data_IF_054599697241
#
_entry.id   IF_054599697241
#
_cell.length_a   1.000
_cell.length_b   1.000
_cell.length_c   1.000
_cell.angle_alpha   90.00
_cell.angle_beta   90.00
_cell.angle_gamma   90.00
#
_symmetry.space_group_name_H-M   'P 1'
#
loop_
_entity.id
_entity.type
_entity.pdbx_description
1 polymer ?
#
# COMPACT_ATOMS: atom_id res chain seq x y z
N UNK A 1 -23.59 59.70 56.84
CA UNK A 1 -23.89 58.27 56.94
C UNK A 1 -23.39 58.30 55.62
N UNK A 2 -22.71 57.14 55.51
CA UNK A 2 -22.24 56.88 54.33
C UNK A 2 -22.52 55.07 53.41
N UNK A 3 -23.84 55.36 52.65
CA UNK A 3 -24.42 54.05 52.46
C UNK A 3 -24.13 53.55 51.13
N UNK A 4 -22.97 52.23 52.00
CA UNK A 4 -22.07 50.94 50.79
C UNK A 4 -23.26 50.83 50.06
N UNK A 5 -23.68 51.42 49.04
CA UNK A 5 -24.02 50.19 47.58
C UNK A 5 -23.71 49.07 47.42
N UNK A 6 -23.64 47.72 47.83
CA UNK A 6 -23.43 46.74 47.55
C UNK A 6 -23.58 46.17 46.31
N UNK A 7 -23.52 46.56 45.01
CA UNK A 7 -24.23 45.88 43.99
C UNK A 7 -23.56 44.40 44.03
N UNK A 8 -24.11 43.38 44.30
CA UNK A 8 -24.16 41.73 44.01
C UNK A 8 -24.25 41.94 42.42
N UNK A 9 -22.93 41.63 41.73
CA UNK A 9 -22.58 41.38 40.18
C UNK A 9 -23.46 40.12 40.23
N UNK A 10 -24.19 39.44 40.07
CA UNK A 10 -24.96 37.78 39.82
C UNK A 10 -24.17 37.53 38.47
N UNK A 11 -22.85 36.70 38.19
CA UNK A 11 -22.27 35.93 37.09
C UNK A 11 -23.56 34.77 36.94
N UNK A 12 -24.84 34.82 36.85
CA UNK A 12 -25.50 33.66 36.14
C UNK A 12 -25.87 34.23 34.88
N UNK A 13 -24.83 33.39 34.32
CA UNK A 13 -25.10 33.40 32.76
C UNK A 13 -26.86 32.81 32.22
N UNK A 14 -27.48 34.13 31.64
CA UNK A 14 -28.57 33.61 30.94
C UNK A 14 -29.11 32.46 30.78
N UNK A 15 -30.33 32.13 31.33
CA UNK A 15 -30.58 30.81 31.10
C UNK A 15 -30.69 30.22 29.25
N UNK A 16 -30.67 31.11 28.59
CA UNK A 16 -30.72 31.39 27.10
C UNK A 16 -29.42 30.43 26.79
N UNK A 17 -27.99 30.92 27.33
CA UNK A 17 -27.10 30.81 27.49
C UNK A 17 -26.50 29.58 27.33
N UNK A 18 -27.04 29.08 28.71
CA UNK A 18 -27.14 27.92 29.81
C UNK A 18 -27.61 26.59 28.51
N UNK A 19 -28.91 26.74 27.75
CA UNK A 19 -29.23 26.07 26.94
C UNK A 19 -28.57 25.63 25.49
N UNK A 20 -27.70 26.82 24.88
CA UNK A 20 -27.30 26.99 23.75
C UNK A 20 -26.30 26.08 23.96
N UNK A 21 -25.19 26.28 25.03
CA UNK A 21 -24.15 25.42 25.38
C UNK A 21 -24.56 23.99 25.62
N UNK A 22 -25.51 23.46 26.38
CA UNK A 22 -26.45 21.88 26.16
C UNK A 22 -25.88 21.32 24.75
N UNK A 23 -26.93 21.94 24.07
CA UNK A 23 -27.17 21.82 22.58
C UNK A 23 -25.79 21.40 21.71
N UNK A 24 -25.40 22.73 22.10
CA UNK A 24 -23.78 22.39 21.67
C UNK A 24 -23.39 21.26 21.87
N UNK A 25 -22.85 21.06 23.31
CA UNK A 25 -22.51 19.84 23.52
C UNK A 25 -23.01 18.62 22.92
N UNK A 26 -24.43 18.36 23.59
CA UNK A 26 -24.86 17.48 22.60
C UNK A 26 -24.55 17.23 21.31
N UNK A 27 -24.59 18.00 20.43
CA UNK A 27 -23.97 17.98 19.09
C UNK A 27 -22.34 17.26 18.84
N UNK A 28 -21.77 18.03 19.81
CA UNK A 28 -20.28 17.68 19.46
C UNK A 28 -20.13 16.51 20.41
N UNK A 29 -21.12 15.68 21.22
CA UNK A 29 -21.09 14.16 21.68
C UNK A 29 -21.32 13.22 20.66
N UNK A 30 -22.49 13.32 19.77
CA UNK A 30 -22.87 12.87 19.05
C UNK A 30 -21.47 12.53 17.68
N UNK A 31 -21.15 13.74 17.57
CA UNK A 31 -20.36 13.46 16.30
C UNK A 31 -19.37 12.91 16.67
N UNK A 32 -18.68 13.19 18.58
CA UNK A 32 -17.32 12.48 19.03
C UNK A 32 -17.99 10.83 18.62
N UNK A 33 -18.94 10.69 19.17
CA UNK A 33 -19.15 9.11 19.56
C UNK A 33 -19.79 8.54 17.67
N UNK A 34 -20.17 9.84 16.76
CA UNK A 34 -20.11 8.88 15.17
C UNK A 34 -18.75 8.57 14.86
N UNK A 35 -18.94 7.14 14.31
CA UNK A 35 -17.89 6.91 13.72
C UNK A 35 -16.89 7.97 12.39
N UNK A 36 -15.85 8.32 12.57
CA UNK A 36 -15.10 9.10 11.63
C UNK A 36 -15.85 8.50 10.27
N UNK A 37 -16.60 9.78 9.82
CA UNK A 37 -17.16 9.72 8.47
C UNK A 37 -16.09 10.12 7.13
N UNK A 38 -14.42 9.91 7.52
CA UNK A 38 -13.52 9.86 6.90
C UNK A 38 -13.49 8.86 6.35
N UNK A 39 -13.71 8.54 4.97
CA UNK A 39 -13.27 7.19 4.32
C UNK A 39 -12.32 6.44 4.87
N UNK A 40 -12.15 5.41 5.30
CA UNK A 40 -10.80 4.96 6.32
C UNK A 40 -10.97 3.93 5.93
N UNK A 41 -9.74 3.20 5.66
CA UNK A 41 -9.52 2.34 5.40
C UNK A 41 -9.65 1.44 6.63
N UNK A 42 -10.05 0.11 6.77
CA UNK A 42 -10.36 -0.88 8.07
C UNK A 42 -9.02 -0.86 8.63
N UNK A 43 -8.64 -1.04 10.13
CA UNK A 43 -7.34 -1.45 10.76
C UNK A 43 -7.30 -2.84 10.70
N UNK A 44 -5.91 -3.53 10.39
CA UNK A 44 -5.89 -4.41 10.01
C UNK A 44 -5.09 -4.72 11.10
N UNK A 45 -5.38 -6.15 12.16
CA UNK A 45 -4.51 -6.10 12.88
C UNK A 45 -3.38 -7.72 13.01
N UNK A 46 -3.96 -8.14 11.91
CA UNK A 46 -3.19 -9.73 11.76
C UNK A 46 -1.79 -9.10 10.75
N UNK A 47 -0.89 -10.17 10.95
CA UNK A 47 0.46 -10.04 9.97
C UNK A 47 -0.24 -10.46 8.57
N UNK A 48 0.58 -9.43 7.67
CA UNK A 48 0.55 -9.94 6.18
C UNK A 48 1.37 -11.46 6.19
N UNK A 49 2.05 -11.79 6.93
CA UNK A 49 2.77 -13.03 6.16
C UNK A 49 1.84 -13.99 6.63
N UNK A 50 0.48 -13.68 6.84
CA UNK A 50 -0.34 -14.98 7.72
C UNK A 50 -1.55 -14.94 6.54
N UNK A 51 -1.15 -14.06 5.61
CA UNK A 51 -2.89 -14.57 4.83
C UNK A 51 -2.08 -15.34 4.04
N UNK A 52 -3.34 -15.85 3.26
CA UNK A 52 -2.85 -17.61 2.05
C UNK A 52 -3.02 -16.64 0.46
N UNK A 53 -3.61 -15.57 0.43
CA UNK A 53 -3.65 -14.36 -0.85
C UNK A 53 -2.45 -13.42 -0.86
N UNK A 54 -2.40 -12.63 -1.96
CA UNK A 54 -1.98 -11.78 -2.00
C UNK A 54 -2.96 -10.15 -1.34
N UNK A 55 -2.27 -9.65 -0.82
CA UNK A 55 -3.27 -8.56 0.12
C UNK A 55 -3.48 -7.33 -0.73
N UNK A 56 -4.41 -6.91 -0.65
CA UNK A 56 -5.38 -5.40 -1.13
C UNK A 56 -4.32 -4.69 -0.85
N UNK A 57 -4.08 -3.58 -1.10
CA UNK A 57 -3.80 -2.13 -1.28
C UNK A 57 -4.39 -1.24 0.66
N UNK A 58 -6.09 -1.84 0.61
CA UNK A 58 -6.27 -1.53 1.57
C UNK A 58 -6.22 -2.41 2.79
N UNK A 59 -5.94 -3.53 2.73
CA UNK A 59 -4.97 -4.31 3.98
C UNK A 59 -3.57 -3.83 4.21
N UNK A 60 -2.97 -3.80 3.31
CA UNK A 60 -1.32 -2.97 3.77
C UNK A 60 -1.60 -1.58 4.79
N UNK A 61 -2.41 -0.88 4.04
CA UNK A 61 -2.52 0.06 4.66
C UNK A 61 -3.59 0.19 5.82
N UNK A 62 -4.05 -0.50 6.54
CA UNK A 62 -4.77 -1.16 7.49
C UNK A 62 -4.02 -1.63 8.19
N UNK A 63 -3.09 -2.23 8.22
CA UNK A 63 -1.45 -2.87 8.65
C UNK A 63 -0.53 -1.58 9.39
N UNK A 64 -0.40 -1.16 8.03
CA UNK A 64 0.46 0.45 8.16
C UNK A 64 -0.83 0.98 9.60
N UNK A 65 -1.72 1.28 9.54
CA UNK A 65 -2.39 2.28 10.71
C UNK A 65 -2.37 1.56 12.28
N UNK A 66 -1.95 -0.04 12.19
CA UNK A 66 -2.52 -1.36 13.24
C UNK A 66 -0.91 -0.64 13.96
N UNK A 67 0.22 -0.61 13.07
CA UNK A 67 1.59 -0.10 13.67
C UNK A 67 1.34 1.42 14.02
N UNK A 68 0.75 2.08 13.84
CA UNK A 68 0.95 3.56 14.91
C UNK A 68 0.55 3.06 16.42
N UNK A 69 -0.01 2.30 16.99
CA UNK A 69 0.23 2.29 18.42
C UNK A 69 1.00 1.74 18.72
N UNK A 70 2.46 0.85 18.31
CA UNK A 70 3.72 0.48 18.09
C UNK A 70 4.74 1.31 18.18
N UNK A 71 4.59 1.81 17.07
CA UNK A 71 5.79 2.37 16.42
C UNK A 71 5.53 4.09 15.99
N UNK A 72 6.13 5.25 16.80
CA UNK A 72 5.90 6.72 15.51
C UNK A 72 6.67 6.70 14.75
N UNK A 73 8.01 6.06 14.31
CA UNK A 73 8.40 5.96 13.03
C UNK A 73 8.09 5.51 11.90
N UNK A 74 7.87 6.25 10.85
CA UNK A 74 7.22 6.17 9.10
C UNK A 74 8.36 5.15 8.77
N UNK A 75 9.42 5.32 8.82
CA UNK A 75 11.06 4.65 8.41
C UNK A 75 10.55 2.96 8.88
N UNK A 76 10.36 2.85 10.00
CA UNK A 76 10.11 1.52 10.96
C UNK A 76 9.11 1.25 10.18
N UNK A 77 7.84 1.72 10.38
CA UNK A 77 6.58 0.45 9.99
C UNK A 77 6.67 -0.17 8.81
N UNK A 78 7.32 1.18 7.50
CA UNK A 78 7.65 0.49 5.97
C UNK A 78 8.66 -0.56 6.51
N UNK A 79 9.74 -0.37 7.00
CA UNK A 79 10.88 -1.89 7.21
C UNK A 79 10.04 -3.10 7.96
N UNK A 80 9.22 -2.83 9.07
CA UNK A 80 8.08 -4.16 9.38
C UNK A 80 7.34 -4.36 8.51
N UNK A 81 6.37 -3.92 7.48
CA UNK A 81 5.85 -4.29 6.53
C UNK A 81 6.25 -4.87 5.55
N UNK A 82 7.66 -4.46 4.88
CA UNK A 82 8.10 -4.61 3.90
C UNK A 82 8.63 -6.26 4.32
N UNK A 83 9.32 -6.56 5.47
CA UNK A 83 9.88 -7.75 6.08
C UNK A 83 8.71 -8.78 5.51
N UNK A 84 7.27 -8.31 6.42
CA UNK A 84 5.83 -8.90 6.51
C UNK A 84 5.65 -9.46 4.69
N UNK A 85 5.76 -8.42 4.19
CA UNK A 85 5.64 -8.56 2.79
C UNK A 85 6.59 -9.79 2.01
N UNK A 86 7.52 -9.44 2.25
CA UNK A 86 8.75 -10.08 1.55
C UNK A 86 8.91 -11.79 2.59
N UNK A 87 8.23 -12.26 3.13
CA UNK A 87 8.17 -13.20 3.90
C UNK A 87 6.56 -13.80 2.95
N UNK A 88 5.65 -13.42 2.84
CA UNK A 88 4.44 -13.85 1.97
C UNK A 88 4.77 -13.92 0.71
N UNK A 89 5.53 -12.95 0.01
CA UNK A 89 6.03 -13.10 -1.18
C UNK A 89 6.54 -14.40 -1.87
N UNK A 90 7.40 -14.80 -1.09
CA UNK A 90 8.70 -15.96 -0.90
C UNK A 90 8.01 -17.20 -0.49
N UNK A 91 7.09 -17.34 0.75
CA UNK A 91 6.19 -18.51 1.59
C UNK A 91 5.69 -18.56 1.36
N UNK A 92 4.36 -17.94 1.00
CA UNK A 92 2.55 -18.16 0.64
C UNK A 92 2.27 -18.13 -0.86
N UNK A 93 3.32 -17.35 -1.24
CA UNK A 93 3.06 -17.01 -3.09
C UNK A 93 3.90 -17.87 -3.62
N UNK A 94 5.05 -18.03 -3.51
CA UNK A 94 6.32 -18.90 -4.77
C UNK A 94 6.73 -18.37 -5.85
N UNK A 95 6.48 -16.90 -5.41
CA UNK A 95 7.10 -15.86 -6.19
C UNK A 95 8.71 -15.46 -6.49
N UNK A 96 8.70 -15.42 -7.57
CA UNK A 96 10.41 -14.86 -7.84
C UNK A 96 11.09 -14.03 -6.39
N UNK A 97 12.22 -14.06 -6.11
CA UNK A 97 12.67 -13.01 -5.05
C UNK A 97 12.61 -11.67 -5.29
N UNK A 98 11.86 -10.91 -4.33
CA UNK A 98 11.65 -9.07 -4.92
C UNK A 98 13.53 -8.77 -4.25
N UNK A 99 13.69 -7.54 -4.67
CA UNK A 99 14.33 -7.03 -3.49
C UNK A 99 13.50 -5.90 -2.74
N UNK A 100 14.56 -6.15 -1.58
CA UNK A 100 13.55 -5.22 -0.33
C UNK A 100 13.46 -3.52 -0.80
N UNK A 101 14.01 -3.10 -1.16
CA UNK A 101 14.37 -1.94 -1.95
C UNK A 101 12.87 -1.52 -3.15
N UNK A 102 12.94 -2.48 -3.93
CA UNK A 102 11.33 -2.42 -4.53
C UNK A 102 10.34 -2.29 -4.03
N UNK A 103 10.20 -3.29 -2.59
CA UNK A 103 8.85 -3.32 -1.78
C UNK A 103 8.48 -1.88 -1.44
N UNK A 104 9.74 -1.67 -0.41
CA UNK A 104 9.93 -0.05 0.31
C UNK A 104 9.56 0.72 -1.14
N UNK A 105 9.90 1.02 -1.91
CA UNK A 105 9.83 1.78 -3.09
C UNK A 105 7.97 1.95 -3.42
N UNK A 106 7.49 0.48 -3.82
CA UNK A 106 6.08 0.20 -3.83
C UNK A 106 5.51 0.82 -2.97
N UNK A 107 5.54 0.46 -1.54
CA UNK A 107 4.58 0.60 -0.49
C UNK A 107 5.16 2.66 0.07
N UNK A 108 6.08 3.41 -0.42
CA UNK A 108 6.02 5.01 -0.21
C UNK A 108 5.25 5.31 -1.05
N UNK A 109 4.91 4.73 -2.56
CA UNK A 109 4.00 5.03 -3.46
C UNK A 109 2.69 4.80 -3.12
N UNK A 110 2.35 3.76 -2.47
CA UNK A 110 0.82 3.41 -1.56
C UNK A 110 0.31 4.63 -0.81
N UNK A 111 1.62 4.58 -0.04
CA UNK A 111 1.18 5.66 1.03
C UNK A 111 0.92 7.40 0.55
N UNK A 112 1.58 7.48 -0.51
CA UNK A 112 1.26 8.61 -1.37
C UNK A 112 -0.04 8.43 -1.85
N UNK A 113 -0.23 7.92 -2.67
CA UNK A 113 -1.37 7.34 -3.17
C UNK A 113 -2.59 7.17 -1.88
N UNK A 114 -2.37 6.91 -0.99
CA UNK A 114 -3.51 7.04 0.22
C UNK A 114 -3.62 8.43 0.64
N UNK A 115 -2.62 8.93 0.93
CA UNK A 115 -2.37 10.61 1.19
C UNK A 115 -3.29 10.89 0.10
N UNK A 116 -3.19 10.77 -1.16
CA UNK A 116 -4.07 11.75 -2.18
C UNK A 116 -5.68 11.58 -1.85
N UNK A 117 -5.80 10.11 -1.60
CA UNK A 117 -7.07 9.58 -1.61
C UNK A 117 -8.19 9.88 -0.45
N UNK A 118 -7.46 10.28 0.35
CA UNK A 118 -7.81 10.99 1.98
C UNK A 118 -8.14 12.39 1.65
N UNK A 119 -7.88 13.33 0.65
CA UNK A 119 -7.61 14.55 0.22
C UNK A 119 -8.97 14.33 -0.83
N UNK A 120 -9.36 13.61 -1.49
CA UNK A 120 -10.27 13.04 -2.79
C UNK A 120 -11.22 12.61 -2.15
N UNK A 121 -11.21 11.91 -0.77
CA UNK A 121 -12.51 11.00 -0.13
C UNK A 121 -12.93 9.87 -1.48
N UNK A 122 -11.86 9.95 -2.11
CA UNK A 122 -11.97 8.33 -2.89
C UNK A 122 -10.82 7.32 -2.31
N UNK A 123 -11.63 5.98 -2.35
CA UNK A 123 -10.63 5.55 -2.00
C UNK A 123 -10.45 3.76 -2.91
N UNK A 124 -11.29 4.06 -4.04
CA UNK A 124 -11.69 2.85 -5.02
C UNK A 124 -10.35 2.14 -5.78
N UNK A 125 -9.01 2.84 -5.59
CA UNK A 125 -8.01 2.51 -6.12
C UNK A 125 -7.18 1.72 -5.52
N UNK A 126 -7.67 1.66 -3.67
CA UNK A 126 -7.16 1.10 -2.89
C UNK A 126 -8.05 -0.70 -2.70
N UNK A 127 -8.86 -0.73 -2.97
CA UNK A 127 -9.12 -2.10 -3.23
C UNK A 127 -8.95 -2.86 -4.42
N UNK A 128 -7.47 -2.30 -5.14
CA UNK A 128 -6.57 -3.31 -6.02
C UNK A 128 -5.65 -4.20 -5.30
N UNK A 129 -5.02 -5.15 -5.87
CA UNK A 129 -4.10 -5.60 -5.47
C UNK A 129 -3.00 -5.12 -5.64
N UNK A 130 -2.31 -5.49 -4.35
CA UNK A 130 -0.72 -4.94 -4.09
C UNK A 130 0.41 -5.94 -4.71
N UNK A 131 0.36 -5.71 -6.06
CA UNK A 131 1.61 -6.68 -6.87
C UNK A 131 2.69 -5.46 -7.10
N UNK A 132 3.69 -6.50 -6.29
CA UNK A 132 5.02 -5.36 -6.18
C UNK A 132 6.04 -5.73 -7.78
N UNK A 133 5.24 -6.55 -8.58
CA UNK A 133 6.14 -6.80 -9.54
C UNK A 133 5.27 -6.31 -10.84
N UNK A 134 3.89 -5.76 -11.02
CA UNK A 134 3.66 -4.65 -11.70
C UNK A 134 3.92 -3.44 -11.85
N UNK A 135 4.83 -2.99 -13.02
CA UNK A 135 5.33 -1.93 -13.46
C UNK A 135 4.56 -1.18 -13.99
N UNK A 136 3.62 -0.38 -13.70
CA UNK A 136 2.88 0.57 -14.38
C UNK A 136 3.81 0.89 -15.64
N UNK A 137 3.07 0.47 -16.46
CA UNK A 137 3.55 0.87 -17.96
C UNK A 137 3.87 2.05 -18.43
N UNK A 138 3.81 3.20 -18.14
CA UNK A 138 4.10 4.45 -18.27
C UNK A 138 5.49 4.69 -17.66
N UNK A 139 6.46 3.91 -17.29
CA UNK A 139 7.52 4.02 -16.91
C UNK A 139 8.94 3.76 -17.51
N UNK A 140 8.49 2.34 -18.07
CA UNK A 140 9.61 1.86 -18.89
C UNK A 140 9.83 2.01 -20.46
N UNK A 141 8.97 2.94 -21.07
CA UNK A 141 8.32 3.08 -22.37
C UNK A 141 10.10 4.11 -22.49
N UNK A 142 9.91 4.82 -21.70
CA UNK A 142 10.96 5.84 -21.73
C UNK A 142 12.73 5.60 -21.29
N UNK A 143 13.00 4.19 -20.70
CA UNK A 143 14.11 3.93 -20.63
C UNK A 143 14.97 2.64 -21.39
N UNK A 144 14.04 2.13 -22.23
CA UNK A 144 14.66 1.27 -23.08
C UNK A 144 15.44 2.40 -24.37
N UNK A 145 14.92 3.43 -24.97
CA UNK A 145 15.47 4.31 -25.91
C UNK A 145 16.37 4.92 -26.09
N UNK A 146 17.49 4.51 -24.05
CA UNK A 146 18.43 5.02 -24.55
C UNK A 146 20.01 3.81 -23.71
N UNK A 147 19.27 2.64 -23.91
CA UNK A 147 20.32 1.66 -23.65
C UNK A 147 20.68 0.89 -24.75
N UNK A 148 20.72 1.21 -26.24
CA UNK A 148 20.92 0.59 -27.07
C UNK A 148 21.48 1.24 -28.33
N UNK A 149 22.90 1.80 -27.45
CA UNK A 149 23.91 2.34 -28.05
C UNK A 149 24.94 1.69 -27.16
N UNK A 150 25.16 0.38 -27.74
CA UNK A 150 26.20 -0.70 -27.56
C UNK A 150 26.48 -0.58 -29.20
N UNK A 151 27.41 -0.08 -29.04
CA UNK A 151 28.29 -0.15 -30.54
C UNK A 151 28.80 -1.84 -31.05
N UNK A 152 27.36 -2.94 -31.19
CA UNK A 152 27.77 -3.94 -32.06
C UNK A 152 27.56 -3.39 -33.45
N UNK A 153 28.56 -3.29 -34.14
CA UNK A 153 28.87 -3.21 -36.05
C UNK A 153 28.78 -4.04 -36.71
N UNK A 154 27.72 -5.32 -36.90
CA UNK A 154 27.49 -6.28 -37.74
C UNK A 154 26.40 -6.70 -37.94
N UNK A 155 25.64 -6.26 -39.27
CA UNK A 155 25.31 -6.93 -40.47
C UNK A 155 23.53 -7.92 -39.80
N UNK A 156 22.29 -6.68 -40.29
CA UNK A 156 21.04 -7.75 -40.20
C UNK A 156 20.98 -9.10 -40.78
N UNK A 157 20.04 -9.93 -39.96
CA UNK A 157 18.87 -10.23 -40.56
C UNK A 157 17.91 -10.60 -39.68
N UNK A 158 17.16 -9.57 -39.87
CA UNK A 158 15.07 -10.06 -39.58
C UNK A 158 14.97 -11.35 -39.67
N UNK A 159 14.26 -12.31 -39.02
CA UNK A 159 13.77 -13.18 -39.31
C UNK A 159 12.84 -13.57 -38.22
N UNK A 160 11.19 -13.19 -38.17
CA UNK A 160 10.31 -13.62 -37.79
C UNK A 160 10.25 -15.09 -37.89
N UNK A 161 10.28 -16.21 -36.94
CA UNK A 161 9.61 -17.32 -37.15
C UNK A 161 9.29 -18.19 -35.78
N UNK A 162 7.97 -18.44 -35.87
CA UNK A 162 7.02 -19.15 -35.13
C UNK A 162 7.77 -21.06 -35.50
N UNK A 163 7.77 -21.87 -34.96
CA UNK A 163 7.51 -22.99 -34.34
C UNK A 163 8.35 -24.08 -33.84
N UNK A 164 7.30 -24.76 -32.87
CA UNK A 164 7.89 -26.21 -32.62
C UNK A 164 9.20 -26.63 -32.17
N UNK A 165 9.60 -26.72 -31.09
CA UNK A 165 10.41 -27.96 -30.75
C UNK A 165 9.78 -29.41 -31.18
N UNK A 166 10.41 -30.40 -31.60
CA UNK A 166 10.18 -31.76 -31.20
C UNK A 166 11.26 -32.09 -31.16
N UNK A 167 10.70 -33.03 -29.41
CA UNK A 167 11.89 -34.39 -28.70
C UNK A 167 12.92 -35.08 -29.69
N UNK A 168 13.93 -35.02 -28.83
CA UNK A 168 14.82 -36.11 -29.52
C UNK A 168 14.67 -37.43 -29.45
N UNK A 169 14.82 -37.99 -30.46
CA UNK A 169 14.42 -39.65 -30.46
C UNK A 169 15.98 -40.34 -30.13
N UNK A 170 16.14 -41.62 -29.49
CA UNK A 170 17.75 -42.01 -29.15
C UNK A 170 18.25 -42.53 -30.34
N UNK A 171 19.41 -42.46 -30.79
CA UNK A 171 19.88 -43.26 -32.29
C UNK A 171 20.58 -44.67 -31.38
N UNK A 172 20.27 -45.66 -32.65
CA UNK A 172 20.49 -47.14 -32.82
C UNK A 172 21.87 -47.08 -33.52
N UNK A 173 22.96 -47.59 -32.43
CA UNK A 173 24.05 -47.91 -33.14
C UNK A 173 23.92 -49.49 -33.34
N UNK A 174 24.62 -50.04 -34.64
CA UNK A 174 24.95 -51.27 -34.94
C UNK A 174 26.55 -51.26 -34.62
N UNK A 175 27.35 -51.95 -34.06
CA UNK A 175 29.02 -52.37 -34.20
C UNK A 175 28.75 -53.92 -34.73
N UNK A 176 28.59 -54.31 -35.83
CA UNK A 176 29.10 -55.43 -35.67
C UNK A 176 30.78 -55.77 -35.90
N UNK A 177 31.30 -57.29 -35.35
CA UNK A 177 32.81 -57.04 -36.01
C UNK A 177 33.60 -57.94 -34.41
N UNK A 178 33.30 -59.07 -34.80
CA UNK A 178 33.91 -60.26 -33.65
C UNK A 178 33.69 -61.59 -34.38
N UNK A 179 34.23 -62.08 -35.45
CA UNK A 179 35.24 -62.59 -35.61
C UNK A 179 36.57 -63.01 -36.22
#
# INVERSE_FOLDING_TARGET
EYSLVKNSMSFKKSSSTTEKNKETWRKNLVQFQAPSRRGNVAIHEELLSDQSRMPLKSHVMGRFKSLESITKERKEKVGLIAVELKALWRTTLNFPPVSDQAIRAKLEKLLQEYDHCRKKKNFDSLNELFDVTKVKANGFAKRIRTSTNCKCRAKARSVILLANVPVPRPSTHPSEGIH
#
